data_IF_793102416200
#
_entry.id   IF_793102416200
#
_cell.length_a   1.000
_cell.length_b   1.000
_cell.length_c   1.000
_cell.angle_alpha   90.00
_cell.angle_beta   90.00
_cell.angle_gamma   90.00
#
_symmetry.space_group_name_H-M   'P 1'
#
loop_
_entity.id
_entity.type
_entity.pdbx_description
1 polymer ?
#
# COMPACT_ATOMS: atom_id res chain seq x y z
N UNK A 1 -27.53 -13.50 3.16
CA UNK A 1 -25.46 -13.26 3.40
C UNK A 1 -24.92 -12.99 2.43
N UNK A 2 -24.56 -14.79 1.80
CA UNK A 2 -23.52 -14.88 0.77
C UNK A 2 -23.72 -13.97 -0.38
N UNK A 3 -24.96 -13.54 -0.94
CA UNK A 3 -24.90 -12.10 -1.75
C UNK A 3 -24.56 -11.04 -1.89
N UNK A 4 -24.01 -10.44 -0.26
CA UNK A 4 -23.93 -9.35 -0.03
C UNK A 4 -22.24 -9.15 0.28
N UNK A 5 -21.56 -10.64 0.24
CA UNK A 5 -19.76 -10.29 0.41
C UNK A 5 -19.46 -10.32 -0.67
N UNK A 6 -20.55 -10.85 -1.87
CA UNK A 6 -20.07 -10.83 -3.67
C UNK A 6 -20.45 -9.82 -3.77
N UNK A 7 -21.30 -8.51 -3.91
CA UNK A 7 -21.81 -7.66 -4.46
C UNK A 7 -20.29 -6.27 -3.68
N UNK A 8 -19.74 -6.67 -1.82
CA UNK A 8 -18.84 -5.61 -1.82
C UNK A 8 -17.45 -6.09 -2.38
N UNK A 9 -16.95 -7.28 -2.77
CA UNK A 9 -16.03 -7.29 -3.75
C UNK A 9 -16.08 -7.28 -5.05
N UNK A 10 -17.13 -7.42 -5.82
CA UNK A 10 -17.35 -6.71 -6.89
C UNK A 10 -17.57 -5.26 -7.78
N UNK A 11 -18.26 -4.88 -6.55
CA UNK A 11 -18.23 -3.26 -6.27
C UNK A 11 -16.88 -2.43 -5.75
N UNK A 12 -16.11 -3.22 -5.37
CA UNK A 12 -14.73 -3.10 -5.00
C UNK A 12 -13.32 -3.02 -6.33
N UNK A 13 -14.09 -4.17 -7.15
CA UNK A 13 -13.56 -3.78 -8.34
C UNK A 13 -14.23 -3.05 -10.03
N UNK A 14 -15.15 -2.51 -9.53
CA UNK A 14 -15.30 -1.54 -10.33
C UNK A 14 -14.52 -0.49 -10.06
N UNK A 15 -13.51 0.23 -11.27
CA UNK A 15 -13.01 1.56 -11.23
C UNK A 15 -13.76 2.29 -11.55
N UNK A 16 -13.97 2.91 -10.07
CA UNK A 16 -14.34 4.54 -10.69
C UNK A 16 -13.59 5.57 -10.99
N UNK A 17 -13.74 5.65 -12.33
CA UNK A 17 -12.40 6.33 -13.82
C UNK A 17 -13.02 7.98 -12.81
N UNK A 18 -11.85 8.14 -12.14
CA UNK A 18 -11.86 9.78 -11.56
C UNK A 18 -11.46 10.96 -13.16
N UNK A 19 -12.34 11.51 -13.41
CA UNK A 19 -12.07 12.73 -14.34
C UNK A 19 -11.42 14.09 -13.55
N UNK A 20 -10.54 13.76 -13.48
CA UNK A 20 -9.51 15.06 -13.22
C UNK A 20 -8.29 14.95 -12.98
N UNK A 21 -7.71 16.08 -13.40
CA UNK A 21 -6.21 16.97 -13.41
C UNK A 21 -5.33 15.57 -12.50
N UNK A 22 -3.98 16.04 -13.08
CA UNK A 22 -2.62 14.81 -12.93
C UNK A 22 -2.14 14.99 -11.44
N UNK A 23 -2.37 15.14 -11.00
CA UNK A 23 -2.44 15.03 -8.92
C UNK A 23 -3.11 14.00 -8.60
N UNK A 24 -4.68 14.12 -8.80
CA UNK A 24 -5.35 12.99 -8.41
C UNK A 24 -4.72 11.22 -9.01
N UNK A 25 -4.02 11.20 -10.09
CA UNK A 25 -3.76 9.87 -10.05
C UNK A 25 -2.76 9.52 -9.15
N UNK A 26 -1.72 10.06 -8.78
CA UNK A 26 -0.83 9.86 -7.49
C UNK A 26 -1.46 9.30 -6.67
N UNK A 27 -2.99 10.06 -5.96
CA UNK A 27 -3.51 9.57 -4.85
C UNK A 27 -4.34 8.56 -5.01
N UNK A 28 -4.60 8.01 -6.36
CA UNK A 28 -5.91 6.35 -6.31
C UNK A 28 -4.68 5.13 -5.92
N UNK A 29 -5.81 4.28 -5.67
CA UNK A 29 -5.09 2.88 -5.33
C UNK A 29 -6.13 2.11 -6.77
N UNK A 30 -5.27 2.39 -8.18
CA UNK A 30 -5.54 1.94 -9.19
C UNK A 30 -5.67 0.27 -9.31
N UNK A 31 -6.49 -0.57 -10.03
CA UNK A 31 -6.16 -1.92 -10.62
C UNK A 31 -5.41 -1.83 -11.94
N UNK A 32 -4.36 -1.72 -12.38
CA UNK A 32 -4.14 -1.76 -13.53
C UNK A 32 -3.12 -3.30 -13.85
N UNK A 33 -3.32 -3.91 -14.26
CA UNK A 33 -2.11 -4.93 -15.16
C UNK A 33 -0.91 -4.44 -15.94
N UNK A 34 -1.13 -2.82 -16.13
CA UNK A 34 0.08 -2.41 -17.09
C UNK A 34 0.47 -1.02 -16.42
N UNK A 35 0.49 -1.18 -15.08
CA UNK A 35 1.23 0.29 -14.16
C UNK A 35 2.38 0.46 -14.57
N UNK A 36 2.98 1.60 -15.08
CA UNK A 36 4.68 1.38 -14.81
C UNK A 36 5.09 1.41 -13.90
N UNK A 37 6.20 0.57 -13.62
CA UNK A 37 7.24 1.16 -12.32
C UNK A 37 7.35 2.23 -12.40
N UNK A 38 6.87 2.94 -11.28
CA UNK A 38 7.16 4.14 -10.81
C UNK A 38 8.25 4.20 -9.65
N UNK A 39 9.31 5.43 -9.99
CA UNK A 39 10.91 5.40 -9.62
C UNK A 39 10.30 6.79 -9.07
N UNK A 40 10.44 7.03 -7.00
CA UNK A 40 10.45 8.08 -6.25
C UNK A 40 11.59 8.79 -5.90
N UNK A 41 11.58 10.05 -6.16
CA UNK A 41 12.38 10.63 -5.20
C UNK A 41 11.49 11.96 -4.60
N UNK A 42 12.78 12.30 -3.54
CA UNK A 42 12.58 12.93 -2.39
C UNK A 42 11.09 12.61 -1.66
N UNK A 43 10.51 13.48 -1.15
CA UNK A 43 9.42 13.15 -0.03
C UNK A 43 7.99 13.48 -0.96
N UNK A 44 6.81 12.14 -1.13
CA UNK A 44 5.78 12.72 -1.63
C UNK A 44 4.76 11.78 -0.88
N UNK A 45 3.60 12.39 -1.22
CA UNK A 45 2.40 11.14 -0.59
C UNK A 45 1.62 11.18 -2.10
N UNK A 46 1.40 9.69 -2.06
CA UNK A 46 0.87 8.78 -3.17
C UNK A 46 0.27 7.72 -2.49
N UNK A 47 -0.34 7.00 -3.59
CA UNK A 47 -1.46 6.22 -3.90
C UNK A 47 -0.20 4.66 -4.44
N UNK A 48 -0.72 3.57 -4.78
CA UNK A 48 -0.63 2.73 -4.98
C UNK A 48 -1.49 1.93 -6.13
N UNK A 49 -0.91 0.79 -6.69
CA UNK A 49 -1.33 0.19 -7.57
C UNK A 49 -1.53 -1.09 -6.63
N UNK A 50 -3.01 -1.46 -6.88
CA UNK A 50 -3.32 -2.39 -6.47
C UNK A 50 -3.14 -4.22 -7.09
N UNK A 51 -1.98 -4.87 -6.90
CA UNK A 51 -1.40 -5.45 -7.44
C UNK A 51 -1.53 -6.86 -7.50
N UNK A 52 -2.63 -7.54 -5.88
CA UNK A 52 -2.80 -8.20 -5.56
C UNK A 52 -4.20 -8.21 -4.68
N UNK A 53 -5.28 -8.85 -4.56
CA UNK A 53 -6.66 -8.95 -3.61
C UNK A 53 -7.12 -10.65 -4.24
N UNK A 54 -6.83 -11.14 -2.83
CA UNK A 54 -7.09 -12.27 -2.41
C UNK A 54 -8.16 -12.00 -0.87
N UNK A 55 -10.03 -12.80 -1.05
CA UNK A 55 -10.52 -12.86 0.27
C UNK A 55 -10.19 -14.32 0.52
N UNK A 56 -10.21 -14.05 1.89
CA UNK A 56 -10.06 -15.60 2.69
C UNK A 56 -10.62 -15.45 3.82
N UNK A 57 -11.26 -16.67 4.43
CA UNK A 57 -11.63 -17.26 5.98
C UNK A 57 -12.83 -17.43 5.62
N UNK A 58 -14.12 -17.82 6.64
CA UNK A 58 -14.87 -18.41 6.24
C UNK A 58 -15.93 -17.21 5.72
N UNK A 59 -16.84 -17.35 5.18
CA UNK A 59 -17.70 -16.14 4.05
C UNK A 59 -17.24 -14.92 3.63
N UNK A 60 -15.16 -15.73 3.38
CA UNK A 60 -14.91 -14.49 2.65
C UNK A 60 -14.50 -13.19 3.74
N UNK A 61 -14.26 -13.33 5.18
CA UNK A 61 -14.41 -12.47 6.15
C UNK A 61 -13.30 -11.48 5.91
N UNK A 62 -11.77 -12.20 5.59
CA UNK A 62 -10.82 -11.59 5.09
C UNK A 62 -10.20 -11.11 3.73
N UNK A 63 -10.48 -9.68 3.44
CA UNK A 63 -9.76 -9.00 2.25
C UNK A 63 -7.95 -8.89 2.32
N UNK A 64 -7.32 -9.12 1.83
CA UNK A 64 -5.94 -9.35 1.56
C UNK A 64 -5.36 -8.11 0.40
N UNK A 65 -4.86 -7.02 0.23
CA UNK A 65 -4.32 -6.30 -0.89
C UNK A 65 -2.92 -6.17 -0.59
N UNK A 66 -2.04 -6.32 -1.68
CA UNK A 66 -1.25 -5.99 -2.37
C UNK A 66 -1.05 -4.57 -2.63
N UNK A 67 -0.63 -3.31 -2.27
CA UNK A 67 -0.86 -1.80 -2.73
C UNK A 67 1.01 -1.62 -3.18
N UNK A 68 1.07 -1.44 -4.15
CA UNK A 68 2.51 -1.43 -5.20
C UNK A 68 3.02 0.28 -4.53
N UNK A 69 3.77 0.30 -4.33
CA UNK A 69 4.23 2.02 -3.93
C UNK A 69 5.43 2.66 -5.16
N UNK A 70 6.10 2.02 -5.03
CA UNK A 70 7.33 2.28 -6.04
C UNK A 70 7.83 0.62 -6.70
N UNK A 71 8.94 1.02 -7.68
CA UNK A 71 9.32 -0.18 -8.51
C UNK A 71 10.87 -0.20 -7.92
N UNK A 72 11.15 -0.15 -6.57
CA UNK A 72 12.71 0.28 -6.15
C UNK A 72 12.42 0.07 -4.51
N UNK A 73 13.70 0.32 -3.90
CA UNK A 73 13.27 0.53 -2.43
C UNK A 73 13.12 1.62 -2.10
N UNK A 74 12.48 2.18 -0.68
CA UNK A 74 12.49 3.44 -0.63
C UNK A 74 12.94 3.40 0.84
N UNK A 75 13.78 4.93 1.16
CA UNK A 75 14.42 5.12 2.13
C UNK A 75 13.23 4.38 3.47
N UNK A 76 12.27 5.71 3.24
CA UNK A 76 10.87 5.13 4.89
C UNK A 76 9.68 5.44 3.69
N UNK A 77 8.63 4.64 4.40
CA UNK A 77 6.96 5.28 4.59
C UNK A 77 6.86 5.92 5.54
N UNK A 78 6.69 7.20 6.03
CA UNK A 78 6.59 7.84 7.37
C UNK A 78 5.08 8.12 7.62
N UNK A 79 3.75 8.07 7.11
CA UNK A 79 2.59 8.30 7.52
C UNK A 79 1.79 7.30 6.68
N UNK A 80 0.69 7.01 6.91
CA UNK A 80 -0.09 6.43 6.27
C UNK A 80 -1.66 6.92 6.30
N UNK A 81 -2.57 6.71 5.56
CA UNK A 81 -3.13 7.85 5.09
C UNK A 81 -4.73 6.56 4.50
N UNK A 82 -5.75 6.64 5.64
CA UNK A 82 -7.28 6.21 4.76
C UNK A 82 -8.22 6.94 4.48
N UNK A 83 -8.84 7.20 3.46
CA UNK A 83 -9.39 8.22 2.81
C UNK A 83 -9.36 9.75 3.77
N UNK A 84 -7.51 10.13 3.27
CA UNK A 84 -7.16 11.64 3.30
C UNK A 84 -7.03 11.83 4.88
N UNK A 85 -7.42 10.76 6.08
CA UNK A 85 -7.20 11.13 7.19
C UNK A 85 -5.57 9.98 7.67
N UNK A 86 -4.82 10.66 8.20
CA UNK A 86 -3.46 9.87 8.75
C UNK A 86 -3.69 9.71 9.90
N UNK A 87 -3.61 7.78 10.11
CA UNK A 87 -3.52 6.55 11.13
C UNK A 87 -2.45 6.30 11.44
N UNK A 88 -2.70 6.21 12.39
CA UNK A 88 -1.43 5.16 13.40
C UNK A 88 -1.80 3.68 13.74
N UNK A 89 -0.30 2.83 13.85
CA UNK A 89 -0.11 1.40 14.07
C UNK A 89 0.55 1.39 15.46
N UNK A 90 -0.43 0.14 15.84
CA UNK A 90 0.44 -0.43 16.99
C UNK A 90 1.36 -1.28 15.78
N UNK A 91 2.03 -2.03 17.16
CA UNK A 91 3.31 -2.88 16.91
C UNK A 91 2.89 -4.40 15.84
N UNK A 92 1.61 -4.62 15.93
CA UNK A 92 1.26 -5.45 15.13
C UNK A 92 0.77 -5.13 13.94
N UNK A 93 0.72 -3.88 13.27
CA UNK A 93 0.44 -3.04 11.95
C UNK A 93 -0.97 -2.56 12.11
N UNK A 94 -1.82 -2.85 13.37
CA UNK A 94 -3.36 -2.84 13.29
C UNK A 94 -3.50 -1.20 13.69
N UNK A 95 -4.52 -0.48 12.94
CA UNK A 95 -4.85 0.40 12.90
C UNK A 95 -5.72 0.82 13.98
N UNK A 96 -4.94 1.78 14.55
CA UNK A 96 -5.73 1.91 16.03
C UNK A 96 -6.12 3.67 16.04
N UNK A 97 -6.54 4.64 15.53
CA UNK A 97 -7.42 5.72 15.30
C UNK A 97 -8.34 5.74 14.27
N UNK A 98 -9.40 6.83 13.79
CA UNK A 98 -10.54 7.10 14.03
C UNK A 98 -11.39 5.93 13.72
N UNK A 99 -12.52 6.26 13.01
CA UNK A 99 -13.47 5.30 12.98
C UNK A 99 -13.19 4.02 12.45
N UNK A 100 -11.78 3.87 11.68
CA UNK A 100 -11.10 2.26 11.48
C UNK A 100 -10.88 1.34 12.54
N UNK A 101 -10.86 2.24 13.88
CA UNK A 101 -10.50 1.38 15.18
C UNK A 101 -11.88 0.71 16.07
N UNK A 102 -12.83 1.93 15.96
CA UNK A 102 -14.16 1.93 16.68
C UNK A 102 -14.83 0.72 17.34
N UNK A 103 -14.85 -0.28 15.78
CA UNK A 103 -15.83 -1.68 16.19
C UNK A 103 -14.51 -2.69 16.42
N UNK A 104 -13.47 -2.62 16.57
CA UNK A 104 -11.98 -3.35 16.97
C UNK A 104 -10.74 -3.17 15.72
N UNK A 105 -10.42 -3.81 15.95
CA UNK A 105 -8.84 -3.84 15.06
C UNK A 105 -9.09 -4.50 13.34
N UNK A 106 -10.04 -4.06 12.89
CA UNK A 106 -10.52 -4.40 11.35
C UNK A 106 -9.12 -3.99 10.09
N UNK A 107 -8.68 -3.22 10.73
CA UNK A 107 -7.29 -2.67 9.60
C UNK A 107 -5.89 -2.92 10.03
N UNK A 108 -5.29 -3.91 9.07
CA UNK A 108 -3.73 -3.98 9.44
C UNK A 108 -2.93 -3.90 8.04
N UNK A 109 -2.26 -2.76 8.60
CA UNK A 109 -1.61 -2.53 7.24
C UNK A 109 0.38 -2.83 7.62
N UNK A 110 0.91 -3.34 6.73
CA UNK A 110 2.28 -3.60 6.98
C UNK A 110 3.14 -2.85 5.92
N UNK A 111 4.80 -2.48 6.14
CA UNK A 111 5.11 -1.44 5.48
C UNK A 111 6.32 -2.17 4.96
N UNK A 112 6.16 -2.55 4.09
CA UNK A 112 7.73 -3.22 2.93
C UNK A 112 8.33 -2.22 2.10
N UNK A 113 9.39 -1.80 2.13
CA UNK A 113 10.32 -0.92 1.33
C UNK A 113 10.62 -1.52 0.35
N UNK A 114 10.72 -2.80 0.12
CA UNK A 114 11.80 -3.05 -1.19
C UNK A 114 13.03 -3.47 -1.29
N UNK A 115 13.77 -3.65 0.26
CA UNK A 115 14.65 -3.89 0.26
C UNK A 115 15.08 -5.38 -0.20
N UNK A 116 16.52 -5.32 -0.52
CA UNK A 116 17.34 -6.58 -1.60
C UNK A 116 17.01 -8.03 -1.05
N UNK A 117 17.01 -7.69 0.40
CA UNK A 117 17.36 -8.89 1.34
C UNK A 117 15.87 -9.21 1.93
N UNK A 118 14.47 -8.64 1.37
CA UNK A 118 13.17 -8.38 2.01
C UNK A 118 12.96 -9.67 1.85
N UNK A 119 11.70 -10.31 2.65
CA UNK A 119 11.74 -11.61 3.34
C UNK A 119 9.54 -11.68 2.78
N UNK A 120 8.86 -12.35 2.45
CA UNK A 120 7.84 -12.49 2.59
C UNK A 120 7.07 -12.19 3.44
N UNK A 121 5.77 -11.02 3.90
CA UNK A 121 5.08 -10.57 4.76
C UNK A 121 5.16 -11.86 5.17
N UNK A 122 4.84 -12.58 6.60
CA UNK A 122 5.02 -13.86 7.60
C UNK A 122 3.49 -13.77 7.62
N UNK A 123 2.54 -12.33 7.74
CA UNK A 123 1.29 -12.64 8.46
C UNK A 123 0.43 -12.84 7.04
N UNK A 124 1.05 -12.68 5.69
CA UNK A 124 0.34 -12.77 4.29
C UNK A 124 0.10 -14.21 3.94
N UNK A 125 1.54 -15.01 4.09
CA UNK A 125 2.07 -16.15 3.88
C UNK A 125 1.08 -17.01 5.02
N UNK A 126 0.91 -16.36 6.03
CA UNK A 126 0.47 -17.35 7.08
C UNK A 126 -1.18 -17.78 6.75
N UNK A 127 -2.08 -16.40 6.26
CA UNK A 127 -3.23 -16.03 6.08
C UNK A 127 -3.69 -16.25 4.46
N UNK A 128 -3.42 -16.29 3.23
CA UNK A 128 -3.18 -16.30 2.25
C UNK A 128 -3.19 -17.62 1.73
N UNK A 129 -4.36 -18.45 0.62
CA UNK A 129 -3.96 -19.60 -0.59
C UNK A 129 -3.28 -19.77 -1.45
N UNK A 130 -2.50 -18.31 -2.13
CA UNK A 130 -2.10 -17.84 -3.14
C UNK A 130 -0.29 -17.97 -2.94
N UNK A 131 -0.11 -17.50 -1.82
CA UNK A 131 1.17 -16.63 -1.60
C UNK A 131 1.83 -17.69 -1.35
N UNK A 132 3.33 -17.84 -1.52
CA UNK A 132 4.46 -18.55 -1.56
C UNK A 132 5.44 -17.83 -0.79
N UNK A 133 6.30 -18.67 0.30
CA UNK A 133 7.87 -18.46 0.32
C UNK A 133 8.38 -17.32 -0.29
N UNK A 134 7.81 -17.80 -1.69
CA UNK A 134 9.28 -17.21 -3.08
C UNK A 134 8.41 -15.44 -3.37
N UNK A 135 7.50 -15.01 -2.93
CA UNK A 135 6.78 -13.99 -2.94
C UNK A 135 7.35 -13.26 -2.00
N UNK A 136 8.88 -12.45 -2.50
CA UNK A 136 9.46 -11.91 -1.52
C UNK A 136 9.28 -10.33 -1.41
N UNK A 137 9.15 -9.94 -2.97
CA UNK A 137 8.61 -8.67 -3.10
C UNK A 137 10.12 -7.73 -3.10
N UNK A 138 11.06 -8.40 -3.64
CA UNK A 138 12.82 -7.56 -3.44
C UNK A 138 12.81 -6.49 -4.32
N UNK A 139 12.98 -5.35 -4.55
CA UNK A 139 13.25 -3.94 -5.12
C UNK A 139 11.71 -3.58 -5.53
N UNK A 140 11.22 -3.86 -4.41
CA UNK A 140 9.80 -3.12 -4.67
C UNK A 140 8.79 -2.97 -3.57
N UNK A 141 8.55 -1.64 -3.29
CA UNK A 141 8.58 -1.50 -2.06
C UNK A 141 6.48 -1.51 -1.94
N UNK A 142 6.00 -1.85 -0.96
CA UNK A 142 4.86 -1.98 -0.93
C UNK A 142 3.93 -1.71 0.18
N UNK A 143 2.62 -1.37 0.06
CA UNK A 143 1.69 -1.85 1.50
C UNK A 143 1.04 -3.33 1.74
N UNK A 144 1.07 -3.89 2.06
CA UNK A 144 0.27 -5.60 2.89
C UNK A 144 -1.23 -5.05 3.58
N UNK A 145 -2.11 -4.80 3.04
CA UNK A 145 -3.28 -4.53 3.93
C UNK A 145 -4.23 -6.01 3.85
N UNK A 146 -4.72 -6.08 5.54
CA UNK A 146 -5.71 -6.99 5.55
C UNK A 146 -6.52 -5.83 6.30
N UNK A 147 -7.96 -6.36 5.16
CA UNK A 147 -9.42 -5.31 6.07
C UNK A 147 -10.12 -6.93 6.62
N UNK A 148 -10.59 -6.86 7.57
CA UNK A 148 -11.84 -7.41 8.22
C UNK A 148 -13.20 -6.74 7.72
N UNK A 149 -13.69 -7.75 7.42
CA UNK A 149 -15.18 -7.12 7.18
C UNK A 149 -16.01 -6.87 8.36
N UNK A 150 -16.77 -5.69 8.11
CA UNK A 150 -17.75 -5.37 9.19
C UNK A 150 -18.27 -3.81 8.07
N UNK A 151 -19.61 -3.92 8.24
CA UNK A 151 -20.35 -3.50 7.67
C UNK A 151 -20.45 -1.68 8.19
N UNK A 152 -20.60 -1.46 9.09
CA UNK A 152 -20.38 -0.26 9.51
C UNK A 152 -18.90 0.45 9.33
N UNK A 153 -18.10 -0.40 9.18
CA UNK A 153 -16.69 0.04 8.80
C UNK A 153 -16.28 0.50 7.56
N UNK A 154 -16.77 -0.07 6.97
CA UNK A 154 -16.84 -0.39 5.47
C UNK A 154 -18.43 0.26 4.78
N UNK A 155 -18.84 0.92 5.67
CA UNK A 155 -20.81 1.17 4.44
C UNK A 155 -20.40 1.54 3.14
N UNK A 156 -18.71 2.36 2.96
CA UNK A 156 -19.03 2.85 1.78
C UNK A 156 -17.73 2.04 0.57
N UNK A 157 -17.50 1.31 1.12
CA UNK A 157 -16.65 0.31 0.51
C UNK A 157 -15.45 -0.04 0.35
N UNK A 158 -14.46 -0.38 0.17
CA UNK A 158 -13.06 -0.33 0.20
C UNK A 158 -12.09 0.86 0.30
N UNK A 159 -11.88 1.47 1.28
CA UNK A 159 -11.12 2.73 1.36
C UNK A 159 -9.86 2.84 0.68
N UNK A 160 -9.78 4.32 0.55
CA UNK A 160 -8.24 4.70 -0.59
C UNK A 160 -7.25 4.57 0.72
N UNK A 161 -5.69 4.09 0.19
CA UNK A 161 -4.77 3.76 0.84
C UNK A 161 -3.62 4.94 -0.17
N UNK A 162 -3.26 5.56 0.88
CA UNK A 162 -2.02 6.68 0.63
C UNK A 162 -0.86 6.79 1.74
N UNK A 163 0.15 6.77 1.06
CA UNK A 163 1.26 6.90 2.46
C UNK A 163 2.11 7.78 1.64
N UNK A 164 2.51 8.89 3.07
CA UNK A 164 4.16 9.90 2.50
C UNK A 164 5.58 8.59 2.94
N UNK A 165 5.69 8.64 1.17
CA UNK A 165 7.00 8.19 1.25
C UNK A 165 8.46 8.94 0.96
N UNK A 166 9.48 8.36 1.23
CA UNK A 166 10.47 8.78 1.28
C UNK A 166 11.33 7.97 -0.37
N UNK A 167 11.76 8.77 -1.09
CA UNK A 167 11.99 7.69 -2.42
C UNK A 167 13.33 7.06 -2.37
N UNK A 168 13.80 7.18 -3.29
CA UNK A 168 15.31 6.32 -3.48
C UNK A 168 16.31 7.30 -2.95
N UNK A 169 17.13 6.46 -2.45
CA UNK A 169 18.36 7.21 -2.16
C UNK A 169 19.33 7.32 -3.07
N UNK A 170 20.29 8.65 -3.19
CA UNK A 170 20.91 8.65 -4.38
C UNK A 170 22.29 9.38 -3.87
N UNK A 171 23.09 8.83 -4.66
CA UNK A 171 24.38 8.88 -4.32
C UNK A 171 25.14 10.77 -4.52
N UNK A 172 25.85 11.07 -3.75
CA UNK A 172 25.97 12.54 -3.72
C UNK A 172 27.78 12.47 -3.80
N UNK A 173 27.77 12.71 -5.11
CA UNK A 173 29.71 12.88 -5.52
C UNK A 173 30.52 13.96 -4.77
N UNK A 174 30.37 14.81 -4.05
CA UNK A 174 30.94 15.26 -2.99
C UNK A 174 31.36 14.88 -1.68
N UNK A 175 30.02 13.90 -1.04
CA UNK A 175 30.56 13.03 -0.11
C UNK A 175 30.79 11.39 -0.48
N UNK A 176 30.95 10.98 -1.41
CA UNK A 176 30.69 9.41 -1.86
C UNK A 176 29.93 8.75 -0.95
N UNK A 177 28.87 9.36 -0.66
CA UNK A 177 27.73 8.70 -0.32
C UNK A 177 26.07 8.29 -0.85
N UNK A 178 25.70 7.29 -0.10
CA UNK A 178 24.24 7.31 -0.99
C UNK A 178 23.18 7.15 0.08
N UNK A 179 22.33 8.15 0.44
CA UNK A 179 21.58 8.41 1.20
C UNK A 179 20.18 9.14 0.97
N UNK A 180 19.33 9.40 1.59
CA UNK A 180 17.93 10.07 0.88
C UNK A 180 18.46 11.28 0.47
N UNK A 181 17.68 11.78 -0.26
CA UNK A 181 17.87 13.80 -0.41
C UNK A 181 16.48 14.17 -1.50
N UNK A 182 16.36 15.80 -0.55
CA UNK A 182 15.42 16.02 -1.81
C UNK A 182 16.14 17.21 -2.53
N UNK A 183 17.01 17.24 -3.08
CA UNK A 183 18.12 17.92 -3.78
C UNK A 183 17.71 17.49 -5.16
N UNK A 184 17.10 18.50 -5.85
CA UNK A 184 16.56 17.61 -7.32
C UNK A 184 18.10 17.58 -8.24
N UNK A 185 18.79 18.14 -7.91
CA UNK A 185 20.06 17.76 -9.19
C UNK A 185 20.66 16.16 -8.84
N UNK A 186 20.68 16.10 -7.12
CA UNK A 186 21.06 14.98 -6.88
C UNK A 186 20.12 13.96 -7.95
N UNK A 187 18.77 13.98 -7.52
CA UNK A 187 17.64 13.24 -7.87
C UNK A 187 17.97 13.24 -9.17
N UNK A 188 17.95 14.10 -10.29
CA UNK A 188 18.43 14.20 -12.08
C UNK A 188 19.13 13.63 -11.89
N UNK A 189 20.41 13.82 -11.21
CA UNK A 189 21.82 12.73 -11.79
C UNK A 189 21.48 11.02 -11.84
N UNK A 190 20.80 10.51 -10.76
CA UNK A 190 20.62 9.51 -10.26
C UNK A 190 19.48 8.63 -11.55
N UNK A 191 18.37 9.55 -12.11
CA UNK A 191 17.52 9.00 -13.32
C UNK A 191 18.69 8.99 -14.62
#
# INVERSE_FOLDING_TARGET
AATLVTSWALNALTPSIPSGSGMQGLLANARSPLAPHEYVYGQVRKGGANTYLEATGDENKFLHMIITLAGHELDGIDSIYINDEIVTLDGNGFVTTGGWAENGLKVRIKKHLGAANQTVDTDLLAESNLITSDFKGQGIAYLYVRLEYDQDVFANGIPLFTAMVRGKKVGDPRTAQVNYSNNAALCIRDY
#
